data_IF_704555397958
#
_entry.id   IF_704555397958
#
_cell.length_a   1.000
_cell.length_b   1.000
_cell.length_c   1.000
_cell.angle_alpha   90.00
_cell.angle_beta   90.00
_cell.angle_gamma   90.00
#
_symmetry.space_group_name_H-M   'P 1'
#
loop_
_entity.id
_entity.type
_entity.pdbx_description
1 polymer ?
#
# COMPACT_ATOMS: atom_id res chain seq x y z
N UNK A 1 -15.00 -5.71 8.63
CA UNK A 1 -14.81 -6.68 9.98
C UNK A 1 -13.69 -6.03 10.84
N UNK A 2 -13.91 -6.46 12.13
CA UNK A 2 -12.62 -6.52 12.96
C UNK A 2 -12.76 -7.36 13.78
N UNK A 3 -11.63 -8.28 14.23
CA UNK A 3 -12.02 -9.37 15.39
C UNK A 3 -13.03 -9.87 14.42
N UNK A 4 -13.41 -10.56 13.50
CA UNK A 4 -14.28 -11.06 13.24
C UNK A 4 -16.10 -10.67 13.42
N UNK A 5 -15.92 -9.28 14.25
CA UNK A 5 -16.99 -8.58 14.78
C UNK A 5 -17.30 -7.44 13.28
N UNK A 6 -18.56 -7.42 13.27
CA UNK A 6 -19.09 -6.33 11.87
C UNK A 6 -19.13 -5.01 12.39
N UNK A 7 -18.30 -4.30 11.48
CA UNK A 7 -18.59 -3.12 11.49
C UNK A 7 -19.46 -2.27 10.64
N UNK A 8 -20.30 -1.78 11.68
CA UNK A 8 -21.73 -1.07 11.04
C UNK A 8 -21.93 0.64 11.33
N UNK A 9 -22.52 1.16 10.63
CA UNK A 9 -22.83 2.75 10.48
C UNK A 9 -21.71 3.31 9.74
N UNK A 10 -20.45 3.30 9.37
CA UNK A 10 -19.55 3.45 8.11
C UNK A 10 -20.42 3.19 6.67
N UNK A 11 -21.28 2.45 6.55
CA UNK A 11 -21.75 2.21 5.11
C UNK A 11 -22.70 3.03 4.62
N UNK A 12 -22.96 3.77 6.00
CA UNK A 12 -24.49 4.86 5.57
C UNK A 12 -24.42 6.04 5.62
N UNK A 13 -22.35 6.35 5.64
CA UNK A 13 -22.12 7.52 5.30
C UNK A 13 -21.59 7.71 3.76
N UNK A 14 -21.03 7.30 3.05
CA UNK A 14 -20.48 7.42 1.38
C UNK A 14 -21.69 5.81 0.83
N UNK A 15 -22.14 6.48 -0.60
CA UNK A 15 -22.54 5.69 -1.37
C UNK A 15 -21.54 5.30 -2.76
N UNK A 16 -21.43 4.46 -2.64
CA UNK A 16 -20.92 4.54 -4.18
C UNK A 16 -21.19 4.75 -5.56
N UNK A 17 -20.47 5.60 -6.35
CA UNK A 17 -20.96 6.28 -7.28
C UNK A 17 -20.73 6.33 -8.58
N UNK A 18 -20.67 5.95 -9.63
CA UNK A 18 -20.26 6.37 -11.06
C UNK A 18 -20.41 7.33 -11.21
N UNK A 19 -19.45 8.37 -11.39
CA UNK A 19 -19.49 10.10 -12.04
C UNK A 19 -19.86 9.83 -13.30
N UNK A 20 -19.88 10.82 -14.12
CA UNK A 20 -19.43 11.21 -15.83
C UNK A 20 -17.99 11.02 -16.02
N UNK A 21 -17.61 10.11 -17.19
CA UNK A 21 -16.75 10.02 -17.47
C UNK A 21 -15.92 8.19 -17.12
N UNK A 22 -17.05 7.47 -16.40
CA UNK A 22 -17.02 6.20 -15.99
C UNK A 22 -15.91 6.54 -14.68
N UNK A 23 -16.21 7.44 -14.26
CA UNK A 23 -15.62 7.50 -12.66
C UNK A 23 -16.02 7.06 -11.96
N UNK A 24 -15.56 6.06 -11.29
CA UNK A 24 -15.84 5.34 -10.00
C UNK A 24 -15.42 6.54 -8.82
N UNK A 25 -16.20 6.76 -7.39
CA UNK A 25 -16.02 7.15 -6.54
C UNK A 25 -17.12 7.03 -5.16
N UNK A 26 -17.38 8.27 -4.36
CA UNK A 26 -18.01 7.60 -3.10
C UNK A 26 -18.69 9.10 -3.10
N UNK A 27 -19.79 9.20 -2.68
CA UNK A 27 -20.43 10.48 -2.45
C UNK A 27 -21.40 10.06 -1.05
N UNK A 28 -21.11 11.19 -0.17
CA UNK A 28 -21.07 11.11 1.46
C UNK A 28 -22.68 12.02 1.46
N UNK A 29 -23.03 11.03 2.10
CA UNK A 29 -25.00 11.45 2.84
C UNK A 29 -24.67 12.27 3.32
N UNK A 30 -26.04 13.17 3.29
CA UNK A 30 -25.99 14.78 3.27
C UNK A 30 -25.97 15.26 5.29
N UNK A 31 -26.11 13.29 6.40
CA UNK A 31 -25.72 13.53 7.37
C UNK A 31 -24.48 13.28 7.76
N UNK A 32 -23.09 14.18 6.72
CA UNK A 32 -21.87 14.19 6.98
C UNK A 32 -21.41 15.25 6.66
N UNK A 33 -20.69 15.76 7.73
CA UNK A 33 -20.85 17.13 8.22
C UNK A 33 -18.96 16.88 6.72
N UNK A 34 -19.15 17.69 6.19
CA UNK A 34 -17.74 18.25 5.28
C UNK A 34 -17.23 19.89 5.81
N UNK A 35 -16.03 19.28 5.99
CA UNK A 35 -15.26 20.63 6.37
C UNK A 35 -14.16 20.76 5.89
N UNK A 36 -13.83 22.11 5.05
CA UNK A 36 -13.24 22.21 3.90
C UNK A 36 -12.55 21.57 2.67
N UNK A 37 -14.03 20.90 2.68
CA UNK A 37 -13.95 19.48 1.27
C UNK A 37 -13.91 18.59 1.50
N UNK A 38 -13.29 18.38 3.32
CA UNK A 38 -13.00 16.56 3.61
C UNK A 38 -14.15 16.44 4.72
N UNK A 39 -14.67 14.95 4.35
CA UNK A 39 -15.49 14.63 5.31
C UNK A 39 -14.54 13.56 5.98
N UNK A 40 -14.84 13.32 7.46
CA UNK A 40 -14.18 12.40 8.49
C UNK A 40 -14.72 11.31 8.25
N UNK A 41 -14.25 10.11 8.45
CA UNK A 41 -14.79 8.75 8.73
C UNK A 41 -14.61 9.12 10.74
N UNK A 42 -15.94 8.11 10.89
CA UNK A 42 -15.76 7.84 12.22
C UNK A 42 -15.06 7.51 13.53
N UNK A 43 -14.87 8.35 14.20
CA UNK A 43 -13.09 8.07 14.94
C UNK A 43 -13.70 6.97 16.15
N UNK A 44 -14.95 6.80 16.63
CA UNK A 44 -15.42 6.02 17.84
C UNK A 44 -15.89 4.92 17.62
N UNK A 45 -16.22 3.63 18.11
CA UNK A 45 -17.04 2.42 17.71
C UNK A 45 -17.32 2.29 19.35
N UNK A 46 -18.88 2.39 19.40
CA UNK A 46 -19.35 1.40 20.11
C UNK A 46 -19.57 -0.68 20.13
N UNK A 47 -18.74 -1.05 20.91
CA UNK A 47 -18.77 -2.69 20.84
C UNK A 47 -19.88 -3.04 21.48
N UNK A 48 -20.82 -3.83 20.57
CA UNK A 48 -22.08 -4.58 20.87
C UNK A 48 -22.06 -5.69 20.93
N UNK A 49 -21.36 -6.52 20.85
CA UNK A 49 -21.34 -7.90 21.13
C UNK A 49 -20.31 -8.35 19.80
N UNK A 50 -21.63 -8.51 18.83
CA UNK A 50 -21.69 -9.42 17.24
C UNK A 50 -21.22 -8.19 16.75
N UNK A 51 -21.48 -6.89 17.05
CA UNK A 51 -21.06 -5.91 15.78
C UNK A 51 -20.45 -4.54 16.98
N UNK A 52 -19.43 -3.63 16.64
CA UNK A 52 -19.24 -2.35 16.08
C UNK A 52 -19.52 -1.28 15.44
N UNK A 53 -20.69 -0.21 16.73
CA UNK A 53 -21.29 0.45 15.94
C UNK A 53 -20.93 1.83 15.74
N UNK A 54 -20.52 2.80 14.55
CA UNK A 54 -19.83 3.91 14.50
C UNK A 54 -20.93 4.60 15.47
N UNK A 55 -20.12 5.80 16.74
CA UNK A 55 -20.98 6.60 17.62
C UNK A 55 -19.99 7.70 17.48
N UNK A 56 -20.97 8.84 17.19
CA UNK A 56 -20.36 10.19 17.93
C UNK A 56 -19.07 10.28 18.81
N UNK A 57 -18.63 11.50 18.80
CA UNK A 57 -17.42 12.16 19.74
C UNK A 57 -18.97 12.03 21.08
N UNK A 58 -19.84 12.64 21.05
CA UNK A 58 -20.94 13.10 22.04
C UNK A 58 -21.46 12.08 22.55
N UNK A 59 -21.50 10.73 22.17
CA UNK A 59 -22.05 9.15 22.91
C UNK A 59 -21.14 8.65 23.22
N UNK A 60 -19.71 8.97 23.67
CA UNK A 60 -18.70 8.18 23.81
C UNK A 60 -18.72 8.39 25.69
N UNK A 61 -19.10 7.71 26.47
CA UNK A 61 -18.89 7.34 27.83
C UNK A 61 -17.47 7.99 28.08
N UNK A 62 -17.84 9.18 29.63
CA UNK A 62 -16.52 9.70 29.43
C UNK A 62 -15.83 8.89 30.19
N UNK A 63 -16.66 7.93 31.04
CA UNK A 63 -15.27 6.97 31.75
C UNK A 63 -14.46 5.77 31.04
N UNK A 64 -14.49 5.60 29.80
CA UNK A 64 -13.84 5.44 29.12
C UNK A 64 -12.49 6.11 28.06
N UNK A 65 -12.59 7.26 29.32
CA UNK A 65 -11.48 8.53 29.00
C UNK A 65 -10.78 8.59 27.43
N UNK A 66 -11.30 7.99 26.16
CA UNK A 66 -11.07 7.87 25.04
C UNK A 66 -11.02 9.38 24.27
N UNK A 67 -12.12 9.95 24.92
CA UNK A 67 -12.14 11.84 24.41
C UNK A 67 -11.02 12.35 25.04
N UNK A 68 -9.93 12.18 26.11
CA UNK A 68 -8.80 12.75 26.35
C UNK A 68 -7.51 11.87 26.06
N UNK A 69 -7.75 11.24 25.57
CA UNK A 69 -6.80 10.13 24.88
C UNK A 69 -5.87 10.63 23.53
N UNK A 70 -4.50 11.46 23.52
CA UNK A 70 -3.87 11.50 22.36
C UNK A 70 -2.68 10.26 22.13
N UNK A 71 -3.27 9.89 20.66
CA UNK A 71 -1.92 9.13 20.47
C UNK A 71 -0.65 9.60 20.02
N UNK A 72 0.27 9.47 20.35
CA UNK A 72 1.67 10.15 19.63
C UNK A 72 1.73 9.77 18.52
N UNK A 73 2.28 11.67 17.81
CA UNK A 73 2.50 11.40 16.44
C UNK A 73 3.88 10.71 16.03
N UNK A 74 3.93 10.07 14.58
CA UNK A 74 4.87 9.88 14.44
C UNK A 74 6.46 10.65 14.55
N UNK A 75 7.37 10.08 15.44
CA UNK A 75 8.79 11.03 15.19
C UNK A 75 8.73 11.20 13.76
N UNK A 76 9.66 13.03 13.83
CA UNK A 76 10.19 13.41 13.18
C UNK A 76 10.70 12.87 11.97
N UNK A 77 11.89 11.44 12.52
CA UNK A 77 12.83 10.34 12.17
C UNK A 77 12.21 9.21 12.80
N UNK A 78 11.64 8.69 11.96
CA UNK A 78 11.15 7.20 12.15
C UNK A 78 12.82 6.72 11.77
N UNK A 79 12.33 5.43 12.50
CA UNK A 79 13.42 4.08 12.75
C UNK A 79 13.36 3.61 11.36
N UNK A 80 14.33 3.21 10.53
CA UNK A 80 14.32 2.86 8.83
C UNK A 80 13.66 1.41 8.73
N UNK A 81 12.79 1.37 7.76
CA UNK A 81 12.19 0.28 7.49
C UNK A 81 13.64 -0.54 7.19
N UNK A 82 14.32 -1.90 7.72
CA UNK A 82 14.98 -2.93 7.00
C UNK A 82 14.35 -4.25 7.26
N UNK A 83 14.86 -4.85 6.01
CA UNK A 83 15.10 -6.40 5.98
C UNK A 83 15.99 -6.87 5.94
N UNK A 84 17.40 -6.23 6.97
CA UNK A 84 18.40 -6.75 6.96
C UNK A 84 18.66 -7.01 8.42
N UNK A 85 19.88 -7.71 8.39
CA UNK A 85 20.58 -8.72 7.22
C UNK A 85 19.59 -9.53 6.77
N UNK A 86 19.62 -9.61 5.56
CA UNK A 86 18.82 -10.64 4.46
C UNK A 86 18.82 -12.17 4.96
N UNK A 87 18.05 -12.94 5.50
CA UNK A 87 17.99 -14.35 6.00
C UNK A 87 16.61 -14.67 5.60
N UNK A 88 16.30 -15.84 5.66
CA UNK A 88 15.73 -17.11 5.20
C UNK A 88 14.52 -16.65 4.09
N UNK A 89 13.49 -16.32 3.95
CA UNK A 89 13.01 -15.85 2.53
C UNK A 89 13.08 -14.68 1.85
N UNK A 90 14.15 -13.99 2.51
CA UNK A 90 15.03 -12.81 1.55
C UNK A 90 16.32 -13.12 1.31
N UNK A 91 16.76 -14.28 1.31
CA UNK A 91 18.38 -14.94 1.16
C UNK A 91 18.08 -16.07 0.53
N UNK A 92 17.26 -16.71 0.36
CA UNK A 92 17.19 -18.02 -0.40
C UNK A 92 16.27 -18.64 -0.81
N UNK A 93 15.60 -18.41 -2.15
CA UNK A 93 15.88 -18.28 -2.96
C UNK A 93 15.89 -16.68 -2.70
N UNK A 94 17.31 -15.78 -2.92
CA UNK A 94 17.88 -14.35 -2.62
C UNK A 94 17.94 -13.37 -3.77
N UNK A 95 18.28 -12.19 -3.62
CA UNK A 95 18.03 -11.78 -4.88
C UNK A 95 19.28 -11.62 -5.90
N UNK A 96 18.44 -11.50 -6.85
CA UNK A 96 19.28 -11.83 -8.44
C UNK A 96 20.75 -10.34 -8.61
N UNK A 97 20.00 -9.65 -8.20
CA UNK A 97 21.13 -8.25 -8.32
C UNK A 97 20.97 -7.19 -7.16
N UNK A 98 21.77 -6.32 -7.00
CA UNK A 98 21.85 -5.28 -6.21
C UNK A 98 22.76 -5.56 -4.43
N UNK A 99 22.86 -4.91 -4.03
CA UNK A 99 21.92 -3.68 -3.48
C UNK A 99 22.53 -2.41 -4.18
N UNK A 100 21.19 -1.42 -4.51
CA UNK A 100 21.00 -0.80 -5.22
C UNK A 100 20.59 0.66 -4.27
N UNK A 101 20.79 2.02 -4.93
CA UNK A 101 20.11 3.35 -4.10
C UNK A 101 19.64 3.98 -4.70
N UNK A 102 18.50 4.97 -4.53
CA UNK A 102 17.55 6.12 -4.91
C UNK A 102 17.68 6.85 -3.51
N UNK A 103 17.03 8.19 -3.87
CA UNK A 103 17.20 9.18 -2.97
C UNK A 103 15.73 9.91 -3.48
N UNK A 104 14.76 9.51 -2.54
CA UNK A 104 13.37 10.01 -2.71
C UNK A 104 13.40 11.80 -2.33
N UNK A 105 11.88 12.50 -3.18
CA UNK A 105 12.35 13.54 -2.63
C UNK A 105 11.32 14.58 -1.52
N UNK A 106 11.17 13.17 -0.35
CA UNK A 106 11.39 13.26 0.82
C UNK A 106 12.59 13.68 1.50
N UNK A 107 13.33 13.14 0.87
CA UNK A 107 14.98 13.25 1.79
C UNK A 107 15.16 11.27 2.18
N UNK A 108 14.15 10.61 2.52
CA UNK A 108 14.67 9.42 2.58
C UNK A 108 15.44 8.27 1.05
N UNK A 109 16.36 7.41 1.38
CA UNK A 109 16.94 7.08 0.86
C UNK A 109 16.17 5.73 0.90
N UNK A 110 16.31 4.69 -0.16
CA UNK A 110 15.77 4.08 -0.69
C UNK A 110 16.48 2.51 -1.06
N UNK A 111 16.82 1.24 -0.41
CA UNK A 111 17.75 0.75 -0.67
C UNK A 111 16.75 -0.47 -1.24
N UNK A 112 17.65 -1.30 -2.71
CA UNK A 112 16.40 -2.39 -2.98
C UNK A 112 17.75 -3.49 -3.98
N UNK A 113 17.02 -4.55 -3.79
CA UNK A 113 17.70 -5.49 -4.50
C UNK A 113 16.67 -6.15 -6.00
N UNK A 114 16.81 -6.25 -6.83
CA UNK A 114 16.32 -7.29 -8.21
C UNK A 114 15.98 -8.56 -7.59
N UNK A 115 14.94 -9.22 -7.61
CA UNK A 115 14.57 -10.58 -7.50
C UNK A 115 13.77 -10.96 -8.57
N UNK A 116 14.22 -12.00 -9.11
CA UNK A 116 13.43 -13.12 -10.04
C UNK A 116 11.81 -12.75 -9.80
N UNK A 117 11.02 -12.71 -9.91
CA UNK A 117 9.49 -12.45 -9.79
C UNK A 117 9.32 -13.55 -8.23
N UNK A 118 9.81 -15.09 -9.04
CA UNK A 118 9.09 -15.74 -8.63
C UNK A 118 9.64 -16.24 -6.84
N UNK A 119 11.03 -15.54 -6.77
CA UNK A 119 11.93 -15.89 -5.52
C UNK A 119 11.58 -14.71 -4.60
N UNK A 120 10.46 -13.60 -4.99
CA UNK A 120 10.46 -12.80 -3.68
C UNK A 120 9.94 -13.39 -1.95
N UNK A 121 10.02 -12.93 -1.37
CA UNK A 121 10.25 -13.22 -0.32
C UNK A 121 8.87 -13.45 0.01
N UNK A 122 7.33 -12.94 -0.21
CA UNK A 122 6.35 -13.49 -0.54
C UNK A 122 5.79 -14.82 -0.76
N UNK A 123 6.57 -15.15 -1.48
CA UNK A 123 6.23 -16.45 -2.55
C UNK A 123 6.82 -17.64 -1.44
N UNK A 124 7.93 -17.13 -0.68
CA UNK A 124 8.61 -18.41 -0.02
C UNK A 124 7.77 -19.00 0.83
N UNK A 125 6.96 -18.37 1.38
CA UNK A 125 5.80 -19.11 2.48
C UNK A 125 5.02 -19.97 2.04
N UNK A 126 4.63 -20.03 0.69
CA UNK A 126 4.11 -21.21 0.01
C UNK A 126 4.68 -22.21 -0.44
N UNK A 127 4.07 -23.49 -0.04
CA UNK A 127 4.97 -24.88 -0.39
C UNK A 127 4.34 -25.42 -1.67
N UNK A 128 4.26 -24.90 -2.98
CA UNK A 128 4.36 -24.46 -4.75
C UNK A 128 4.70 -25.64 -4.84
N UNK A 129 4.12 -26.41 -5.86
CA UNK A 129 4.84 -27.13 -6.86
C UNK A 129 5.61 -26.54 -7.56
N UNK A 130 6.96 -27.41 -8.16
CA UNK A 130 7.43 -26.32 -9.18
C UNK A 130 6.89 -25.75 -10.19
N UNK A 131 5.87 -26.62 -10.86
CA UNK A 131 5.13 -25.81 -12.03
C UNK A 131 4.25 -24.79 -11.99
N UNK A 132 3.61 -24.85 -11.03
CA UNK A 132 2.96 -23.44 -10.77
C UNK A 132 3.90 -22.49 -10.30
N UNK A 133 5.07 -22.32 -10.17
CA UNK A 133 6.32 -21.29 -9.89
C UNK A 133 6.93 -20.86 -10.34
N UNK A 134 6.85 -21.59 -11.91
CA UNK A 134 7.42 -21.93 -13.09
C UNK A 134 6.49 -21.11 -14.06
N UNK A 135 5.24 -21.25 -14.39
CA UNK A 135 3.74 -20.90 -14.98
C UNK A 135 3.62 -19.63 -14.22
N UNK A 136 3.72 -19.41 -12.90
CA UNK A 136 3.92 -17.85 -12.80
C UNK A 136 4.52 -16.90 -13.09
N UNK A 137 6.60 -17.18 -13.29
CA UNK A 137 7.32 -16.69 -13.89
C UNK A 137 7.02 -16.54 -15.04
N UNK A 138 6.47 -17.54 -15.69
CA UNK A 138 6.42 -17.13 -17.53
C UNK A 138 5.25 -16.54 -17.76
N UNK A 139 4.19 -16.05 -17.02
CA UNK A 139 3.02 -15.65 -17.14
C UNK A 139 3.52 -14.17 -16.99
N UNK A 140 4.64 -13.94 -15.87
CA UNK A 140 5.37 -12.45 -15.77
C UNK A 140 6.23 -11.77 -16.81
N UNK A 141 6.69 -13.34 -16.99
CA UNK A 141 7.74 -12.82 -18.29
C UNK A 141 6.81 -12.08 -19.20
N UNK A 142 5.83 -13.27 -19.98
CA UNK A 142 4.87 -12.95 -20.58
C UNK A 142 4.49 -11.02 -20.71
N UNK A 143 3.96 -10.87 -19.60
CA UNK A 143 3.31 -9.53 -19.29
C UNK A 143 4.54 -8.52 -19.58
N UNK A 144 5.21 -8.29 -19.03
CA UNK A 144 6.84 -7.87 -18.88
C UNK A 144 7.07 -7.49 -20.71
N UNK A 145 7.02 -8.53 -21.12
CA UNK A 145 7.53 -7.90 -22.58
C UNK A 145 6.18 -7.56 -23.61
N UNK A 146 5.16 -7.86 -22.85
CA UNK A 146 4.14 -7.47 -23.64
C UNK A 146 3.49 -5.95 -23.24
N UNK A 147 3.77 -5.03 -22.22
CA UNK A 147 2.62 -4.00 -21.35
C UNK A 147 4.10 -3.36 -21.03
N UNK A 148 4.52 -2.65 -21.81
CA UNK A 148 5.56 -1.60 -21.56
C UNK A 148 4.70 -0.23 -20.54
N UNK A 149 5.58 0.59 -19.86
CA UNK A 149 5.05 1.29 -18.80
C UNK A 149 4.31 2.62 -19.32
N UNK A 150 4.95 2.73 -21.05
CA UNK A 150 4.34 4.03 -21.24
C UNK A 150 3.13 3.42 -22.33
N UNK A 151 2.37 1.85 -22.31
CA UNK A 151 1.61 1.58 -23.01
C UNK A 151 0.31 2.15 -22.31
N UNK A 152 -0.49 2.56 -23.43
CA UNK A 152 -2.43 3.41 -23.35
C UNK A 152 -2.87 1.96 -22.56
N UNK A 153 -3.04 1.74 -20.92
CA UNK A 153 -4.11 0.39 -21.13
C UNK A 153 -5.51 1.13 -20.43
N UNK A 154 -5.69 2.20 -20.27
CA UNK A 154 -7.23 2.90 -19.64
C UNK A 154 -7.17 4.31 -20.01
N UNK A 155 -8.72 4.24 -20.93
CA UNK A 155 -9.25 5.65 -21.90
C UNK A 155 -8.48 6.56 -20.79
N UNK A 156 -8.29 7.69 -21.50
CA UNK A 156 -7.97 9.12 -21.13
C UNK A 156 -9.08 9.36 -19.62
N UNK A 157 -8.15 10.19 -18.79
CA UNK A 157 -8.65 10.59 -17.55
C UNK A 157 -8.58 12.26 -18.09
N UNK A 158 -9.75 12.91 -17.20
CA UNK A 158 -10.62 14.08 -16.84
C UNK A 158 -9.41 14.41 -15.73
N UNK A 159 -9.28 16.08 -16.23
CA UNK A 159 -8.50 16.79 -14.77
C UNK A 159 -7.35 16.57 -15.37
N UNK A 160 -6.27 17.53 -13.75
CA UNK A 160 -5.01 17.26 -13.44
C UNK A 160 -4.83 15.84 -12.84
N UNK A 161 -3.49 15.62 -13.69
CA UNK A 161 -3.12 13.81 -12.96
C UNK A 161 -2.08 14.09 -11.45
N UNK A 162 -2.22 13.33 -10.77
CA UNK A 162 -1.66 13.12 -9.82
C UNK A 162 0.24 12.84 -10.19
N UNK A 163 0.84 13.28 -10.32
CA UNK A 163 2.38 12.82 -10.56
C UNK A 163 3.20 11.95 -9.37
N UNK A 164 4.08 11.10 -9.92
CA UNK A 164 4.85 10.37 -8.96
C UNK A 164 6.19 11.11 -8.76
N UNK A 165 6.85 10.59 -7.64
CA UNK A 165 8.07 10.81 -7.42
C UNK A 165 8.70 10.09 -8.48
N UNK A 166 10.43 10.77 -9.84
CA UNK A 166 10.58 9.86 -10.35
C UNK A 166 11.45 8.97 -10.13
N UNK A 167 12.03 9.60 -8.67
CA UNK A 167 13.00 8.30 -7.98
C UNK A 167 12.55 7.09 -8.04
N UNK A 168 10.74 6.78 -8.10
CA UNK A 168 10.07 5.53 -7.86
C UNK A 168 10.11 4.54 -9.15
N UNK A 169 10.67 5.44 -10.15
CA UNK A 169 10.85 4.65 -11.51
C UNK A 169 12.15 3.83 -11.87
N UNK A 170 12.42 3.14 -11.36
CA UNK A 170 14.14 2.46 -11.52
C UNK A 170 14.24 1.79 -13.19
N UNK A 171 15.62 1.73 -13.94
CA UNK A 171 15.34 0.61 -14.56
C UNK A 171 16.12 -0.28 -14.14
N UNK A 172 15.64 -1.70 -14.63
CA UNK A 172 16.50 -2.95 -14.75
C UNK A 172 17.63 -3.17 -14.93
N UNK A 173 18.22 -4.01 -14.19
CA UNK A 173 19.67 -4.41 -15.09
C UNK A 173 19.82 -4.66 -16.23
N UNK A 174 21.00 -5.09 -16.88
CA UNK A 174 20.60 -5.89 -18.69
C UNK A 174 20.17 -6.87 -17.95
N UNK A 175 19.51 -7.88 -18.90
CA UNK A 175 19.51 -9.28 -18.70
C UNK A 175 18.39 -9.37 -17.76
N UNK A 176 17.54 -7.99 -17.12
CA UNK A 176 16.49 -8.52 -16.27
C UNK A 176 15.43 -7.38 -16.31
N UNK A 177 15.37 -7.34 -17.73
CA UNK A 177 13.98 -6.71 -18.23
C UNK A 177 12.43 -7.05 -18.23
N UNK A 178 12.91 -8.67 -18.24
CA UNK A 178 11.73 -9.47 -18.22
C UNK A 178 11.63 -10.54 -16.92
N UNK A 179 10.41 -10.31 -16.61
CA UNK A 179 10.34 -11.39 -14.71
C UNK A 179 11.34 -10.90 -13.94
N UNK A 180 12.00 -10.05 -13.99
CA UNK A 180 12.52 -9.54 -12.16
C UNK A 180 12.20 -8.67 -12.11
N UNK A 181 11.95 -8.32 -10.57
CA UNK A 181 11.29 -7.12 -9.86
C UNK A 181 12.44 -5.91 -8.60
N UNK A 182 12.24 -5.18 -8.65
CA UNK A 182 13.21 -4.21 -7.78
C UNK A 182 12.42 -4.75 -5.84
N UNK A 183 12.55 -4.66 -5.11
CA UNK A 183 12.40 -4.85 -4.48
C UNK A 183 12.75 -4.38 -3.00
N UNK A 184 12.40 -3.18 -2.17
CA UNK A 184 13.02 -2.57 -0.84
C UNK A 184 13.13 -3.23 0.14
N UNK A 185 14.86 -3.26 0.51
CA UNK A 185 15.25 -4.23 1.47
C UNK A 185 15.65 -2.90 2.94
N UNK A 186 15.32 -2.06 2.24
CA UNK A 186 16.06 -0.94 3.42
C UNK A 186 15.43 0.68 3.18
N UNK A 187 14.12 1.50 4.23
CA UNK A 187 14.51 2.85 3.64
C UNK A 187 14.26 3.58 4.99
N UNK A 188 15.34 4.50 4.91
CA UNK A 188 15.16 5.98 6.13
C UNK A 188 15.93 6.75 5.40
N UNK A 189 16.04 8.14 6.69
CA UNK A 189 16.67 9.24 6.27
C UNK A 189 18.03 8.70 7.01
N UNK A 190 19.21 9.03 5.63
CA UNK A 190 20.48 8.51 5.82
C UNK A 190 20.78 9.15 6.89
N UNK A 191 21.44 8.63 8.08
CA UNK A 191 22.18 9.51 9.03
C UNK A 191 23.55 9.90 8.54
N UNK A 192 23.87 11.40 8.33
CA UNK A 192 25.11 12.13 8.20
C UNK A 192 25.77 11.86 8.92
#
# INVERSE_FOLDING_TARGET
>A
RQNRKKITGINELATPTVFDGDVFGLTWSDDVAVENGMAKFPTFFRDEGDTRRSITAADVPPETTLRKTTFPSPPTNPEPYSAEPLDGSWAEPGPAAGPMETTLADGSTVRYCWYRFIDQPVFQQFDWPQETRDDLQALIEKMHAAWPIDGTYLPGSDGELASFDPALFVTPPKGMELGHVPIVIWQGIGSD
#
